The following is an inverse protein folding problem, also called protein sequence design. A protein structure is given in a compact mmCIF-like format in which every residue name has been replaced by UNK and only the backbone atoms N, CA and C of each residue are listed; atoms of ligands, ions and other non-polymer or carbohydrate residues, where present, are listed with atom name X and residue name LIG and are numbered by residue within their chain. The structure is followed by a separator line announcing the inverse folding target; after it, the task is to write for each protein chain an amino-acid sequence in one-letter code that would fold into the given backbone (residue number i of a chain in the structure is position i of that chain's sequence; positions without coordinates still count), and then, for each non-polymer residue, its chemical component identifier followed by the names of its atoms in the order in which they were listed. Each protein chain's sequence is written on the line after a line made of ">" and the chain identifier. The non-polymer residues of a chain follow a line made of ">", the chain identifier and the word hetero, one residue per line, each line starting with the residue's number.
data_IF_217758317747
#
_entry.id   IF_217758317747
#
_cell.length_a   1.000
_cell.length_b   1.000
_cell.length_c   1.000
_cell.angle_alpha   90.00
_cell.angle_beta   90.00
_cell.angle_gamma   90.00
#
_symmetry.space_group_name_H-M   'P 1'
#
loop_
_entity.id
_entity.type
_entity.pdbx_description
1 polymer ?
#
# COMPACT_ATOMS: atom_id res chain seq x y z
N UNK A 1 17.69 4.44 -10.52
CA UNK A 1 16.68 5.13 -10.50
C UNK A 1 15.79 4.94 -11.45
N UNK A 2 15.06 3.96 -11.17
CA UNK A 2 14.16 3.81 -12.31
C UNK A 2 13.06 4.95 -12.26
N UNK A 3 13.04 6.04 -13.27
CA UNK A 3 11.70 6.94 -13.43
C UNK A 3 10.14 6.40 -13.61
N UNK A 4 9.25 6.98 -12.62
CA UNK A 4 7.91 6.00 -12.05
C UNK A 4 7.55 6.32 -13.59
N UNK A 5 6.62 5.44 -13.84
CA UNK A 5 5.90 5.12 -15.17
C UNK A 5 4.64 6.88 -14.88
N UNK A 6 4.93 7.78 -15.52
CA UNK A 6 3.62 8.75 -15.46
C UNK A 6 2.60 8.21 -16.11
N UNK A 7 2.65 7.26 -17.48
CA UNK A 7 1.43 6.31 -17.67
C UNK A 7 0.85 5.77 -16.89
N UNK A 8 1.22 5.05 -15.81
CA UNK A 8 0.46 4.23 -14.97
C UNK A 8 -0.28 4.86 -13.69
N UNK A 9 0.53 6.48 -13.51
CA UNK A 9 0.06 7.03 -12.64
C UNK A 9 -1.83 7.10 -12.56
N UNK A 10 -2.31 7.37 -13.52
CA UNK A 10 -3.93 7.76 -13.55
C UNK A 10 -4.89 6.37 -12.84
N UNK A 11 -3.84 4.98 -13.17
CA UNK A 11 -4.54 3.92 -13.02
C UNK A 11 -3.87 3.59 -11.43
N UNK A 12 -3.07 4.13 -10.97
CA UNK A 12 -2.37 3.42 -9.43
C UNK A 12 -2.97 4.77 -8.53
N UNK A 13 -3.85 5.49 -9.31
CA UNK A 13 -4.03 6.89 -8.23
C UNK A 13 -5.29 6.22 -8.22
N UNK A 14 -6.70 5.81 -9.37
CA UNK A 14 -7.92 5.30 -8.94
C UNK A 14 -7.91 4.37 -8.10
N UNK A 15 -6.88 3.42 -8.30
CA UNK A 15 -7.06 1.87 -7.36
C UNK A 15 -6.55 2.82 -5.62
N UNK A 16 -5.81 3.53 -5.67
CA UNK A 16 -5.40 4.30 -3.98
C UNK A 16 -6.44 4.61 -4.00
N UNK A 17 -7.37 5.77 -4.46
CA UNK A 17 -8.80 6.36 -4.32
C UNK A 17 -9.67 5.63 -4.11
N UNK A 18 -10.12 4.41 -4.34
CA UNK A 18 -11.13 3.23 -4.54
C UNK A 18 -11.06 2.30 -3.35
N UNK A 19 -9.65 2.50 -2.64
CA UNK A 19 -8.98 2.13 -1.41
C UNK A 19 -9.34 2.92 -0.63
N UNK A 20 -8.96 4.14 -0.37
CA UNK A 20 -8.90 5.04 0.30
C UNK A 20 -10.78 5.20 0.88
N UNK A 21 -11.35 5.34 -0.17
CA UNK A 21 -12.89 5.56 0.19
C UNK A 21 -13.50 4.41 1.11
N UNK A 22 -13.09 2.96 0.50
CA UNK A 22 -13.32 1.96 1.75
C UNK A 22 -12.68 2.06 3.19
N UNK A 23 -11.75 2.65 3.21
CA UNK A 23 -10.47 2.94 4.07
C UNK A 23 -11.18 3.41 5.50
N UNK A 24 -11.62 4.73 4.71
CA UNK A 24 -12.47 5.67 5.50
C UNK A 24 -14.01 5.10 5.71
N UNK A 25 -14.98 4.22 4.95
CA UNK A 25 -15.91 3.94 5.54
C UNK A 25 -15.69 2.83 6.82
N UNK A 26 -14.30 2.56 6.68
CA UNK A 26 -14.33 1.15 7.72
C UNK A 26 -13.87 1.91 9.49
N UNK A 27 -13.51 3.42 8.79
CA UNK A 27 -13.13 4.04 9.95
C UNK A 27 -11.77 4.68 10.48
N UNK A 28 -11.05 4.07 9.50
CA UNK A 28 -9.32 4.45 9.26
C UNK A 28 -9.13 5.79 8.73
N UNK A 29 -8.26 6.54 9.44
CA UNK A 29 -7.82 7.49 9.39
C UNK A 29 -6.66 7.65 7.99
N UNK A 30 -6.89 7.99 6.99
CA UNK A 30 -6.01 8.11 5.55
C UNK A 30 -5.89 8.90 4.49
N UNK A 31 -4.70 9.46 4.09
CA UNK A 31 -4.52 10.50 3.38
C UNK A 31 -4.05 9.64 2.01
N UNK A 32 -4.12 10.33 0.67
CA UNK A 32 -3.74 9.83 -0.78
C UNK A 32 -2.92 10.75 -0.79
N UNK A 33 -1.75 10.98 -0.50
CA UNK A 33 -0.17 11.72 -1.37
C UNK A 33 0.82 10.87 -2.34
N UNK A 34 1.58 11.99 -2.37
CA UNK A 34 2.83 11.34 -3.31
C UNK A 34 4.41 11.44 -2.50
N UNK A 35 4.61 10.33 -2.32
CA UNK A 35 5.72 10.51 -1.83
C UNK A 35 7.22 11.19 -1.83
N UNK A 36 8.39 11.08 -1.55
CA UNK A 36 9.60 12.10 -1.86
C UNK A 36 9.84 11.68 -3.72
N UNK A 37 9.82 10.48 -3.92
CA UNK A 37 9.95 9.88 -5.56
C UNK A 37 9.04 10.30 -6.46
N UNK A 38 7.85 10.89 -6.07
CA UNK A 38 6.62 11.12 -6.45
C UNK A 38 6.17 10.33 -6.96
N UNK A 39 5.45 9.25 -6.25
CA UNK A 39 4.96 7.73 -6.51
C UNK A 39 3.75 8.13 -5.60
N UNK A 40 2.56 7.77 -5.75
CA UNK A 40 1.53 7.47 -5.40
C UNK A 40 1.43 7.19 -4.20
N UNK A 41 0.58 6.87 -2.98
CA UNK A 41 0.14 5.63 -1.92
C UNK A 41 -0.73 6.42 -1.15
N UNK A 42 -0.93 5.98 -0.04
CA UNK A 42 -1.93 6.27 0.70
C UNK A 42 -0.81 6.24 2.08
N UNK A 43 -1.10 7.04 2.94
CA UNK A 43 -0.91 7.39 4.82
C UNK A 43 -1.52 6.81 5.16
N UNK A 44 -1.72 5.68 5.87
CA UNK A 44 -2.72 4.72 6.46
C UNK A 44 -2.55 5.29 8.29
N UNK A 45 -3.11 5.63 8.83
CA UNK A 45 -2.63 6.10 10.22
C UNK A 45 -3.34 4.75 11.51
N UNK A 46 -2.99 4.18 12.48
CA UNK A 46 -3.47 3.36 13.48
C UNK A 46 -3.41 3.91 14.51
N UNK A 47 -4.47 3.29 15.46
CA UNK A 47 -4.79 3.95 16.59
C UNK A 47 -3.52 4.75 17.69
N UNK A 48 -2.48 4.56 17.10
CA UNK A 48 -1.14 5.34 17.41
C UNK A 48 -0.76 6.44 17.32
N UNK A 49 -1.36 6.74 16.03
CA UNK A 49 -0.89 8.14 15.04
C UNK A 49 0.56 7.89 14.25
N UNK A 50 0.99 6.20 13.97
CA UNK A 50 1.77 5.98 13.01
C UNK A 50 1.26 6.24 12.12
N UNK A 51 1.94 6.10 11.01
CA UNK A 51 1.79 6.17 9.48
C UNK A 51 2.73 5.00 8.60
N UNK A 52 1.61 4.32 7.46
CA UNK A 52 2.13 3.50 7.15
C UNK A 52 1.85 3.90 5.46
N UNK A 53 2.71 3.84 5.01
CA UNK A 53 2.45 4.13 3.48
C UNK A 53 2.16 2.80 2.59
N UNK A 54 1.07 2.77 2.25
CA UNK A 54 0.31 1.73 1.00
C UNK A 54 0.49 2.05 -0.23
N UNK A 55 1.17 1.41 -0.98
CA UNK A 55 1.41 1.39 -2.38
C UNK A 55 0.62 0.90 -3.53
N UNK A 56 0.21 0.91 -4.51
CA UNK A 56 -0.08 0.10 -5.73
C UNK A 56 1.04 -0.56 -6.53
N UNK A 57 0.98 -1.82 -6.27
CA UNK A 57 1.59 -2.04 -7.85
C UNK A 57 0.76 -2.75 -8.85
N UNK A 58 1.26 -2.03 -10.14
CA UNK A 58 0.03 -2.79 -11.00
C UNK A 58 0.61 -3.88 -11.96
N UNK A 59 1.49 -4.80 -11.93
CA UNK A 59 1.80 -5.80 -12.72
C UNK A 59 1.89 -6.92 -11.82
N UNK A 60 1.64 -6.75 -10.62
CA UNK A 60 1.13 -8.31 -9.86
C UNK A 60 -0.40 -7.39 -9.15
N UNK A 61 -0.82 -6.41 -9.56
CA UNK A 61 -2.35 -6.29 -8.92
C UNK A 61 -2.42 -6.33 -7.14
N UNK A 62 -1.44 -5.82 -6.91
CA UNK A 62 -1.42 -5.78 -5.67
C UNK A 62 -1.40 -4.36 -4.67
N UNK A 63 -1.90 -4.38 -3.60
CA UNK A 63 -1.88 -2.92 -2.58
C UNK A 63 -0.21 -3.72 -1.70
N UNK A 64 0.18 -2.97 -0.84
CA UNK A 64 1.43 -2.97 0.10
C UNK A 64 1.97 -2.77 0.71
N UNK A 65 2.45 -2.79 2.21
CA UNK A 65 3.07 -1.57 2.48
C UNK A 65 3.96 -2.05 3.55
N UNK A 66 4.65 -3.19 3.19
CA UNK A 66 6.38 -3.52 3.59
C UNK A 66 6.62 -4.67 2.60
N UNK A 67 7.36 -5.58 3.32
CA UNK A 67 8.47 -6.36 2.25
C UNK A 67 7.86 -7.97 3.09
N UNK A 68 7.01 -8.09 3.41
CA UNK A 68 6.88 -9.47 4.10
C UNK A 68 5.39 -9.81 3.32
N UNK A 69 5.15 -11.37 3.17
CA UNK A 69 4.16 -11.95 2.64
C UNK A 69 2.74 -11.25 3.04
N UNK A 70 2.50 -10.97 4.40
CA UNK A 70 1.08 -10.63 5.43
C UNK A 70 1.00 -9.24 5.41
N UNK A 71 1.73 -8.51 4.14
CA UNK A 71 2.02 -6.97 4.36
C UNK A 71 1.99 -6.33 2.41
N UNK A 72 1.03 -7.57 2.22
CA UNK A 72 0.23 -7.01 0.96
C UNK A 72 -0.83 -7.83 0.69
N UNK A 73 -1.88 -7.53 -0.12
CA UNK A 73 -2.96 -7.99 -0.77
C UNK A 73 -3.58 -7.37 -1.82
N UNK A 74 -4.67 -8.14 -2.41
CA UNK A 74 -5.48 -8.29 -4.14
C UNK A 74 -5.86 -6.82 -4.10
N UNK A 75 -5.36 -6.15 -5.29
CA UNK A 75 -6.24 -4.76 -5.87
C UNK A 75 -7.49 -5.24 -6.76
N UNK A 76 -7.75 -6.65 -7.01
CA UNK A 76 -9.13 -7.33 -7.53
C UNK A 76 -10.20 -6.88 -6.49
N UNK A 77 -10.29 -7.22 -5.59
CA UNK A 77 -11.34 -7.00 -4.31
C UNK A 77 -10.91 -5.82 -3.62
N UNK A 78 -11.45 -4.61 -3.28
CA UNK A 78 -10.95 -3.24 -2.88
C UNK A 78 -11.79 -3.23 -1.80
N UNK A 79 -12.66 -4.21 -1.38
CA UNK A 79 -13.20 -4.24 0.00
C UNK A 79 -12.61 -4.98 1.03
N UNK A 80 -12.44 -6.24 0.12
CA UNK A 80 -11.18 -6.99 1.28
C UNK A 80 -10.02 -6.51 1.36
N UNK A 81 -9.57 -6.06 0.14
CA UNK A 81 -8.25 -5.16 1.09
C UNK A 81 -8.47 -4.18 1.39
N UNK A 82 -9.59 -3.20 1.77
CA UNK A 82 -9.43 -2.65 2.69
C UNK A 82 -9.48 -3.20 4.17
N UNK A 83 -10.15 -4.46 4.26
CA UNK A 83 -10.51 -5.01 5.61
C UNK A 83 -8.91 -5.40 6.05
N UNK A 84 -8.60 -5.95 5.25
CA UNK A 84 -6.68 -6.67 5.59
C UNK A 84 -6.08 -4.84 6.03
N UNK A 85 -6.15 -4.46 5.23
CA UNK A 85 -5.42 -2.42 5.69
C UNK A 85 -5.60 -2.29 6.86
N UNK A 86 -7.07 -2.11 7.64
CA UNK A 86 -7.66 -2.34 8.42
C UNK A 86 -7.59 -3.60 9.65
N UNK A 87 -7.69 -3.90 9.41
CA UNK A 87 -7.26 -4.88 10.69
C UNK A 87 -5.92 -4.65 10.92
N UNK A 88 -4.85 -4.22 9.86
CA UNK A 88 -3.26 -4.48 10.04
C UNK A 88 -2.86 -2.93 10.83
N UNK A 89 -3.69 -1.92 10.40
CA UNK A 89 -3.84 -0.41 10.90
C UNK A 89 -4.40 -1.21 12.65
N UNK A 90 -5.48 -1.36 12.95
CA UNK A 90 -6.08 -1.88 14.14
C UNK A 90 -4.94 -2.69 14.93
N UNK A 91 -4.30 -3.44 14.36
CA UNK A 91 -3.06 -4.35 15.44
C UNK A 91 -2.02 -3.19 15.24
N UNK A 92 -1.50 -2.17 14.85
CA UNK A 92 -0.53 -1.51 15.52
C UNK A 92 0.14 -1.46 13.86
N UNK A 93 0.77 -0.55 13.49
CA UNK A 93 2.35 -0.29 13.14
C UNK A 93 3.50 -0.99 13.78
N UNK A 94 4.67 -1.42 13.49
CA UNK A 94 5.81 -1.55 13.57
C UNK A 94 6.17 0.14 13.95
N UNK A 95 7.15 0.22 15.39
CA UNK A 95 7.66 1.10 15.65
C UNK A 95 8.41 1.89 14.50
N UNK A 96 9.30 1.19 13.92
CA UNK A 96 10.63 1.32 12.80
C UNK A 96 9.52 2.40 11.99
N UNK A 97 10.67 3.25 11.48
CA UNK A 97 10.31 3.73 10.19
C UNK A 97 10.32 3.20 9.25
N UNK A 98 8.62 3.57 8.05
CA UNK A 98 9.06 3.07 6.90
C UNK A 98 10.25 2.78 6.25
N UNK A 99 10.89 1.78 6.33
CA UNK A 99 12.12 1.83 5.25
C UNK A 99 11.66 2.06 3.76
N UNK A 100 12.96 2.06 2.55
CA UNK A 100 12.36 2.17 1.55
C UNK A 100 11.72 1.16 0.72
N UNK A 101 10.28 0.95 0.12
CA UNK A 101 9.43 -0.05 -0.36
C UNK A 101 9.74 0.11 -2.08
N UNK A 102 11.05 -0.16 -2.64
CA UNK A 102 11.32 -0.09 -4.24
C UNK A 102 10.67 -1.27 -4.19
N UNK A 103 10.49 -1.82 -5.66
CA UNK A 103 10.19 -2.91 -5.97
C UNK A 103 11.48 -4.17 -6.53
N UNK A 104 11.92 -4.65 -4.94
CA UNK A 104 12.88 -5.66 -4.93
C UNK A 104 12.10 -6.71 -5.68
N UNK A 105 12.59 -7.15 -7.18
CA UNK A 105 12.29 -8.04 -7.88
C UNK A 105 12.60 -9.64 -7.55
N UNK A 106 13.72 -9.33 -7.01
CA UNK A 106 14.04 -10.62 -5.97
C UNK A 106 13.15 -11.19 -5.36
N UNK A 107 12.67 -9.94 -4.10
CA UNK A 107 11.80 -10.85 -3.27
C UNK A 107 10.51 -10.78 -3.48
N UNK A 108 9.88 -10.37 -5.02
CA UNK A 108 8.69 -10.79 -5.41
C UNK A 108 8.78 -11.77 -6.11
N UNK A 109 10.10 -12.39 -6.37
CA UNK A 109 10.02 -13.62 -7.36
C UNK A 109 10.46 -15.13 -6.27
N UNK A 110 10.77 -14.41 -5.57
CA UNK A 110 10.87 -15.69 -4.12
C UNK A 110 9.89 -15.98 -3.36
N UNK A 111 8.70 -14.78 -3.44
CA UNK A 111 7.29 -14.84 -2.95
C UNK A 111 6.20 -15.94 -3.81
N UNK A 112 6.50 -16.14 -5.19
CA UNK A 112 6.29 -17.00 -6.28
C UNK A 112 6.97 -18.66 -5.91
N UNK A 113 8.19 -18.62 -5.64
CA UNK A 113 8.74 -20.20 -5.16
C UNK A 113 8.24 -20.90 -3.96
N UNK A 114 7.05 -19.66 -3.50
CA UNK A 114 6.90 -21.06 -2.19
C UNK A 114 5.24 -21.34 -1.95
#
# INVERSE_FOLDING_TARGET
>A
MGKFNEKERPYMDRLLLGLRDRLVHLGVEVHHLSDQNDRPCLEVFDGHLRARRVYAHLAFMWFFWGSLNDERTSCHDLDGAAEVIAAAAQAGWPAEEQGHLGPDLQKILDAYQS
#
